data_IF_365871771408
#
_entry.id   IF_365871771408
#
_cell.length_a   1.000
_cell.length_b   1.000
_cell.length_c   1.000
_cell.angle_alpha   90.00
_cell.angle_beta   90.00
_cell.angle_gamma   90.00
#
_symmetry.space_group_name_H-M   'P 1'
#
loop_
_entity.id
_entity.type
_entity.pdbx_description
1 polymer ?
#
# COMPACT_ATOMS: atom_id res chain seq x y z
N UNK A 1 -16.32 15.04 12.09
CA UNK A 1 -15.86 13.87 11.54
C UNK A 1 -16.90 12.95 11.14
N UNK A 2 -17.05 12.77 10.16
CA UNK A 2 -17.37 11.68 9.48
C UNK A 2 -17.01 10.29 9.80
N UNK A 3 -17.80 8.91 10.20
CA UNK A 3 -17.44 8.11 11.03
C UNK A 3 -16.91 7.04 9.95
N UNK A 4 -16.04 6.82 9.54
CA UNK A 4 -15.49 5.58 7.90
C UNK A 4 -16.27 4.33 8.38
N UNK A 5 -17.37 4.56 6.95
CA UNK A 5 -18.27 3.32 6.78
C UNK A 5 -17.51 1.62 6.71
N UNK A 6 -17.46 0.70 7.46
CA UNK A 6 -17.18 -0.41 6.65
C UNK A 6 -17.93 -0.93 5.89
N UNK A 7 -17.14 -1.31 5.00
CA UNK A 7 -17.81 -1.75 3.09
C UNK A 7 -17.42 -3.44 3.01
N UNK A 8 -18.27 -3.86 2.86
CA UNK A 8 -18.31 -5.54 1.72
C UNK A 8 -17.57 -5.22 0.83
N UNK A 9 -16.42 -6.07 0.39
CA UNK A 9 -16.10 -6.12 -1.31
C UNK A 9 -17.05 -6.89 -1.46
N UNK A 10 -17.72 -6.38 -2.96
CA UNK A 10 -18.62 -7.13 -4.15
C UNK A 10 -18.39 -8.23 -4.76
N UNK A 11 -16.71 -7.46 -5.14
CA UNK A 11 -16.26 -8.00 -6.16
C UNK A 11 -14.35 -8.06 -5.53
N UNK A 12 -13.80 -8.58 -6.76
CA UNK A 12 -11.90 -8.43 -6.30
C UNK A 12 -11.66 -6.91 -6.44
N UNK A 13 -11.50 -6.57 -6.00
CA UNK A 13 -10.31 -4.92 -6.08
C UNK A 13 -8.94 -4.66 -6.12
N UNK A 14 -8.13 -4.51 -7.15
CA UNK A 14 -7.48 -3.57 -7.42
C UNK A 14 -6.84 -2.86 -6.41
N UNK A 15 -5.83 -2.77 -5.56
CA UNK A 15 -5.23 -2.21 -5.04
C UNK A 15 -3.48 -2.20 -5.10
N UNK A 16 -2.41 -1.34 -4.93
CA UNK A 16 -1.55 -1.33 -4.87
C UNK A 16 -0.74 -1.06 -3.64
N UNK A 17 0.07 -1.41 -3.55
CA UNK A 17 1.14 -1.43 -2.17
C UNK A 17 2.89 -0.70 -2.46
N UNK A 18 3.35 0.08 -1.07
CA UNK A 18 4.77 0.50 -1.35
C UNK A 18 5.47 -0.80 -0.90
N UNK A 19 6.46 -0.93 -0.78
CA UNK A 19 7.40 -1.85 -0.05
C UNK A 19 8.77 -1.51 -0.13
N UNK A 20 9.69 -2.33 0.95
CA UNK A 20 11.18 -2.65 0.58
C UNK A 20 12.07 -3.51 -0.35
N UNK A 21 10.86 -4.49 -0.67
CA UNK A 21 11.28 -5.49 -1.47
C UNK A 21 10.37 -6.33 -2.14
N UNK A 22 10.20 -6.87 -3.17
CA UNK A 22 9.67 -7.25 -3.61
C UNK A 22 10.25 -8.20 -5.45
N UNK A 23 10.11 -9.74 -4.85
CA UNK A 23 10.05 -10.31 -6.25
C UNK A 23 8.63 -11.05 -6.66
N UNK A 24 8.36 -12.04 -7.61
CA UNK A 24 7.36 -12.48 -8.64
C UNK A 24 6.48 -13.42 -7.21
N UNK A 25 7.06 -13.94 -6.10
CA UNK A 25 6.69 -15.06 -4.83
C UNK A 25 6.61 -14.25 -3.89
N UNK A 26 7.19 -13.05 -4.02
CA UNK A 26 7.31 -12.16 -1.92
C UNK A 26 6.71 -11.37 -2.20
N UNK A 27 6.51 -10.10 -1.70
CA UNK A 27 6.41 -9.08 -0.92
C UNK A 27 6.89 -8.26 0.43
N UNK A 28 7.70 -7.73 0.51
CA UNK A 28 7.84 -6.95 2.08
C UNK A 28 7.30 -5.49 2.33
N UNK A 29 6.35 -5.78 2.98
CA UNK A 29 5.34 -4.05 2.89
C UNK A 29 7.08 -2.91 3.74
N UNK A 30 6.82 -1.66 4.07
CA UNK A 30 7.65 -1.06 4.06
C UNK A 30 7.13 -0.81 5.45
N UNK A 31 6.13 -0.91 6.46
CA UNK A 31 6.23 0.33 7.78
C UNK A 31 6.03 -1.05 8.28
N UNK A 32 5.84 -2.41 8.44
CA UNK A 32 5.72 -3.62 8.62
C UNK A 32 6.70 -4.63 8.24
N UNK A 33 8.36 -4.54 8.19
CA UNK A 33 8.85 -5.01 7.33
C UNK A 33 9.13 -6.73 8.14
N UNK A 34 8.15 -7.43 9.00
CA UNK A 34 7.60 -8.52 9.68
C UNK A 34 7.08 -8.98 8.29
N UNK A 35 5.97 -8.28 7.97
CA UNK A 35 4.98 -8.74 7.04
C UNK A 35 5.57 -8.89 6.03
N UNK A 36 5.30 -10.27 5.34
CA UNK A 36 5.29 -10.83 4.27
C UNK A 36 4.49 -11.49 2.97
N UNK A 37 4.12 -10.84 2.44
CA UNK A 37 3.14 -11.16 1.62
C UNK A 37 3.48 -12.28 0.37
N UNK A 38 3.03 -13.79 0.36
CA UNK A 38 3.70 -14.58 -0.66
C UNK A 38 2.23 -14.40 -2.03
N UNK A 39 2.70 -15.00 -3.01
CA UNK A 39 1.70 -14.93 -3.89
C UNK A 39 1.10 -16.00 -4.18
N UNK A 40 -0.45 -15.25 -4.45
CA UNK A 40 -1.60 -15.95 -4.21
C UNK A 40 -1.83 -16.48 -2.77
N UNK A 41 -0.91 -16.19 -1.48
CA UNK A 41 -1.81 -16.50 -0.57
C UNK A 41 -2.43 -15.53 0.27
N UNK A 42 -3.67 -15.40 0.90
CA UNK A 42 -4.10 -14.33 1.76
C UNK A 42 -3.69 -14.33 2.89
N UNK A 43 -3.59 -12.80 3.37
CA UNK A 43 -2.43 -12.23 4.22
C UNK A 43 -4.38 -11.61 5.30
N UNK A 44 -4.07 -12.29 6.28
CA UNK A 44 -5.32 -12.07 7.07
C UNK A 44 -5.12 -10.98 8.47
N UNK A 45 -5.96 -9.95 8.65
CA UNK A 45 -5.74 -9.23 9.93
C UNK A 45 -6.70 -8.90 10.49
N UNK A 46 -7.46 -8.75 11.75
CA UNK A 46 -8.21 -7.75 12.19
C UNK A 46 -8.26 -6.13 11.61
N UNK A 47 -9.54 -5.52 11.40
CA UNK A 47 -10.10 -4.18 11.28
C UNK A 47 -10.32 -3.70 12.51
N UNK A 48 -9.59 -2.53 12.93
CA UNK A 48 -10.04 -2.34 14.33
C UNK A 48 -10.58 -0.84 13.47
N UNK A 49 -11.98 0.02 13.75
CA UNK A 49 -12.83 0.69 13.81
C UNK A 49 -12.69 1.85 14.67
N UNK A 50 -12.63 1.34 15.61
CA UNK A 50 -12.57 2.60 17.20
C UNK A 50 -11.96 3.85 17.51
N UNK A 51 -10.62 3.67 16.05
CA UNK A 51 -10.03 4.79 16.31
C UNK A 51 -9.84 5.80 15.16
N UNK A 52 -9.87 7.08 15.35
CA UNK A 52 -10.07 8.55 14.34
C UNK A 52 -8.85 8.30 13.13
N UNK A 53 -7.52 7.81 13.70
CA UNK A 53 -6.47 7.88 12.80
C UNK A 53 -5.45 7.16 12.11
N UNK A 54 -5.37 5.92 13.12
CA UNK A 54 -4.77 4.53 12.74
C UNK A 54 -6.40 3.49 12.98
N UNK A 55 -5.93 2.83 11.54
CA UNK A 55 -7.09 2.14 11.56
C UNK A 55 -6.14 0.66 11.73
N UNK A 56 -6.66 -0.29 12.36
CA UNK A 56 -5.40 -1.73 12.42
C UNK A 56 -6.09 -2.84 11.18
N UNK A 57 -5.14 -2.97 10.26
CA UNK A 57 -5.78 -4.08 9.20
C UNK A 57 -4.68 -4.04 8.42
N UNK A 58 -4.96 -4.10 7.29
CA UNK A 58 -4.15 -4.30 6.23
C UNK A 58 -4.19 -3.39 4.80
N UNK A 59 -3.07 -2.19 4.92
CA UNK A 59 -2.88 -0.96 4.21
C UNK A 59 -3.15 -0.82 3.24
N UNK A 60 -3.90 -0.16 1.98
CA UNK A 60 -3.05 -0.38 0.47
C UNK A 60 -3.80 0.86 -0.15
N UNK A 61 -3.35 1.32 -1.35
CA UNK A 61 -3.56 2.46 -2.36
C UNK A 61 -4.88 1.74 -3.24
N UNK A 62 -5.56 2.65 -3.71
CA UNK A 62 -6.52 2.37 -4.63
C UNK A 62 -6.68 2.76 -5.87
N UNK A 63 -5.55 3.76 -6.00
CA UNK A 63 -4.33 3.83 -7.41
C UNK A 63 -3.08 4.25 -7.42
N UNK A 64 -2.78 3.85 -8.79
CA UNK A 64 -1.46 4.30 -8.82
C UNK A 64 -1.13 5.92 -8.84
N UNK A 65 -2.59 6.82 -9.17
CA UNK A 65 -2.35 8.23 -8.32
C UNK A 65 -1.93 7.99 -7.32
N UNK A 66 -2.86 7.99 -6.25
CA UNK A 66 -2.24 7.19 -4.91
C UNK A 66 -0.88 6.98 -4.50
N UNK A 67 -0.49 6.09 -5.43
CA UNK A 67 0.70 5.63 -5.09
C UNK A 67 1.98 6.52 -5.69
N UNK A 68 1.68 7.46 -6.60
CA UNK A 68 2.25 8.52 -6.96
C UNK A 68 2.77 9.81 -5.97
N UNK A 69 1.69 10.14 -5.69
CA UNK A 69 1.13 11.24 -4.71
C UNK A 69 2.00 10.74 -3.10
N UNK A 70 1.54 9.58 -3.02
CA UNK A 70 2.11 8.78 -1.67
C UNK A 70 3.73 8.68 -1.52
N UNK A 71 4.42 8.96 -2.55
CA UNK A 71 5.65 8.72 -2.99
C UNK A 71 6.33 10.17 -3.22
N UNK A 72 5.81 11.08 -3.70
CA UNK A 72 6.58 12.73 -4.37
C UNK A 72 5.61 13.81 -3.24
N UNK A 73 4.39 13.45 -2.49
CA UNK A 73 3.97 14.27 -1.57
C UNK A 73 3.68 14.09 0.08
N UNK A 74 3.70 12.65 0.22
CA UNK A 74 3.61 12.22 1.72
C UNK A 74 5.39 12.50 2.51
N UNK A 75 4.86 12.90 3.87
CA UNK A 75 5.94 12.50 4.14
C UNK A 75 6.16 11.55 5.54
N UNK A 76 7.11 11.32 6.07
CA UNK A 76 7.25 10.32 7.14
C UNK A 76 7.99 10.97 8.34
N UNK A 77 7.01 10.66 9.23
CA UNK A 77 7.51 11.41 10.52
C UNK A 77 8.61 9.71 11.33
N UNK A 78 9.82 10.21 11.74
CA UNK A 78 10.65 9.92 12.15
C UNK A 78 10.65 9.84 13.61
N UNK A 79 11.02 9.04 14.12
CA UNK A 79 11.70 8.74 15.97
C UNK A 79 12.29 9.95 16.43
N UNK A 80 12.60 10.67 15.79
CA UNK A 80 13.24 12.09 16.09
C UNK A 80 12.67 13.17 15.33
N UNK A 81 11.36 13.23 15.67
CA UNK A 81 10.55 14.08 15.28
C UNK A 81 10.29 14.59 13.58
N UNK A 82 11.92 14.34 13.40
CA UNK A 82 12.01 15.09 11.77
C UNK A 82 10.73 14.45 10.51
N UNK A 83 10.27 15.21 9.52
CA UNK A 83 9.40 15.00 8.34
C UNK A 83 10.54 14.64 7.32
N UNK A 84 9.96 13.68 6.73
CA UNK A 84 11.15 14.09 5.36
C UNK A 84 10.21 12.69 4.13
N UNK A 85 10.18 13.62 2.96
CA UNK A 85 9.71 13.11 1.98
C UNK A 85 9.50 11.59 1.77
N UNK A 86 8.53 10.55 1.63
CA UNK A 86 9.26 9.29 1.65
C UNK A 86 10.11 9.25 0.34
N UNK A 87 9.89 9.73 -0.79
CA UNK A 87 10.96 8.71 -2.01
C UNK A 87 11.90 9.42 -1.84
N UNK A 88 12.38 10.83 -1.33
CA UNK A 88 13.98 11.12 -0.82
C UNK A 88 14.24 10.36 0.16
N UNK A 89 13.75 9.69 1.21
CA UNK A 89 14.36 9.38 2.26
C UNK A 89 14.49 7.59 1.91
N UNK A 90 13.69 6.96 0.91
CA UNK A 90 14.06 5.54 0.51
C UNK A 90 15.00 5.04 -0.93
N UNK A 91 14.50 6.41 -1.51
CA UNK A 91 15.43 5.72 -2.97
C UNK A 91 17.05 6.42 -2.37
N UNK A 92 17.30 6.60 -1.16
CA UNK A 92 18.94 6.85 -1.27
C UNK A 92 18.79 5.04 -0.89
N UNK A 93 18.06 4.23 -0.48
CA UNK A 93 18.70 3.13 -0.15
C UNK A 93 18.03 1.72 -1.20
N UNK A 94 17.47 2.63 -2.41
CA UNK A 94 17.55 1.80 -3.84
C UNK A 94 16.45 0.79 -3.61
N UNK A 95 15.44 1.30 -2.27
CA UNK A 95 14.62 -0.28 -2.04
C UNK A 95 13.34 -0.05 -2.26
N UNK A 96 12.21 0.63 -3.17
CA UNK A 96 11.71 1.12 -3.43
C UNK A 96 10.88 -0.18 -4.68
N UNK A 97 9.56 -0.41 -3.83
CA UNK A 97 9.18 -1.10 -4.98
C UNK A 97 7.82 -0.90 -4.63
N UNK A 98 6.65 -0.94 -5.78
CA UNK A 98 5.45 -0.82 -5.76
C UNK A 98 4.67 -2.61 -6.31
N UNK A 99 4.09 -2.95 -5.37
CA UNK A 99 2.96 -4.27 -5.57
C UNK A 99 1.65 -4.13 -5.73
N UNK A 100 1.13 -4.74 -7.05
CA UNK A 100 -0.16 -5.10 -6.98
C UNK A 100 -0.99 -5.74 -6.31
N UNK A 101 -1.85 -5.58 -5.67
CA UNK A 101 -2.58 -6.62 -4.71
C UNK A 101 -4.07 -6.79 -5.36
N UNK A 102 -4.56 -7.64 -4.33
CA UNK A 102 -6.37 -7.97 -4.43
C UNK A 102 -6.91 -8.33 -3.50
N UNK A 103 -7.64 -7.00 -3.00
CA UNK A 103 -8.35 -7.79 -1.70
C UNK A 103 -9.44 -8.30 -2.33
N UNK A 104 -9.73 -9.68 -1.80
CA UNK A 104 -10.57 -10.47 -2.24
C UNK A 104 -12.34 -10.50 -2.03
N UNK A 105 -13.32 -10.56 -3.12
CA UNK A 105 -14.33 -10.31 -2.81
C UNK A 105 -14.63 -11.47 -1.31
N UNK A 106 -15.62 -10.33 -0.89
CA UNK A 106 -16.12 -10.98 0.68
C UNK A 106 -15.47 -10.19 1.61
N UNK A 107 -14.08 -9.39 1.21
CA UNK A 107 -13.27 -9.10 2.43
C UNK A 107 -13.95 -7.53 2.88
N UNK A 108 -13.86 -7.56 4.20
CA UNK A 108 -14.21 -5.69 4.93
C UNK A 108 -13.26 -4.89 4.63
N UNK A 109 -13.56 -4.02 4.28
CA UNK A 109 -12.66 -2.95 4.01
C UNK A 109 -13.24 -1.59 4.67
N UNK A 110 -12.52 -0.72 4.72
CA UNK A 110 -12.62 0.50 5.49
C UNK A 110 -11.65 1.78 4.00
N UNK A 111 -11.98 2.98 3.52
CA UNK A 111 -11.08 3.65 2.96
C UNK A 111 -11.09 4.91 3.80
N UNK A 112 -10.09 5.26 4.41
CA UNK A 112 -9.83 6.37 5.19
C UNK A 112 -9.83 7.58 4.31
N UNK A 113 -9.84 9.33 4.83
CA UNK A 113 -9.32 10.18 4.64
C UNK A 113 -8.50 10.58 3.76
N UNK A 114 -7.41 9.60 3.52
CA UNK A 114 -6.57 9.72 2.81
C UNK A 114 -6.45 8.89 1.45
N UNK A 115 -7.49 7.93 1.12
CA UNK A 115 -7.61 7.69 -0.07
C UNK A 115 -6.52 6.02 0.71
N UNK A 116 -6.73 5.68 1.42
CA UNK A 116 -5.79 4.78 1.63
C UNK A 116 -6.94 3.48 2.55
N UNK A 117 -6.02 2.48 2.02
CA UNK A 117 -7.61 1.19 1.93
C UNK A 117 -7.10 0.21 3.03
N UNK A 118 -7.54 0.21 4.12
CA UNK A 118 -7.18 -0.83 5.51
C UNK A 118 -8.19 -1.97 5.47
N UNK A 119 -8.00 -2.84 4.40
CA UNK A 119 -8.87 -4.35 4.72
C UNK A 119 -8.52 -5.27 5.98
N UNK A 120 -9.16 -6.61 5.90
CA UNK A 120 -8.83 -7.16 6.36
C UNK A 120 -8.19 -8.56 5.94
N UNK A 121 -7.87 -8.29 4.55
CA UNK A 121 -7.48 -9.71 3.91
C UNK A 121 -7.46 -8.70 2.32
N UNK A 122 -5.71 -9.17 1.85
CA UNK A 122 -4.85 -9.03 1.14
C UNK A 122 -4.49 -9.66 0.54
N UNK A 123 -3.83 -9.94 -0.92
CA UNK A 123 -3.65 -10.81 -1.69
C UNK A 123 -2.49 -10.43 -2.60
N UNK A 124 -1.22 -11.15 -2.69
CA UNK A 124 0.00 -10.27 -3.33
C UNK A 124 -0.75 -10.81 -5.05
N UNK A 125 -0.36 -10.35 -6.07
CA UNK A 125 -0.50 -10.78 -7.37
C UNK A 125 0.52 -11.68 -7.88
N UNK A 126 1.94 -10.97 -7.22
CA UNK A 126 3.11 -11.43 -8.14
C UNK A 126 3.61 -10.40 -8.57
N UNK A 127 3.26 -9.43 -9.41
CA UNK A 127 3.17 -8.34 -10.07
C UNK A 127 3.62 -7.46 -9.23
N UNK A 128 4.61 -6.61 -9.72
CA UNK A 128 5.84 -5.48 -8.64
C UNK A 128 6.08 -4.58 -9.89
N UNK A 129 6.71 -3.59 -9.53
CA UNK A 129 7.68 -2.55 -10.23
C UNK A 129 8.59 -2.12 -9.23
N UNK A 130 9.94 -1.89 -9.59
CA UNK A 130 11.11 -1.40 -8.42
C UNK A 130 10.65 0.11 -9.40
N UNK A 131 10.55 0.64 -8.12
CA UNK A 131 10.96 2.17 -8.87
C UNK A 131 11.85 3.47 -8.14
N UNK A 132 12.30 3.51 -8.99
CA UNK A 132 13.74 4.52 -8.82
C UNK A 132 13.09 5.92 -8.72
N UNK A 133 13.76 7.30 -8.08
CA UNK A 133 13.62 8.43 -7.81
C UNK A 133 12.63 9.09 -9.14
N UNK A 134 13.66 8.99 -10.33
CA UNK A 134 13.00 9.71 -11.60
C UNK A 134 11.88 8.97 -12.33
N UNK A 135 11.53 8.16 -11.56
CA UNK A 135 10.15 7.38 -12.16
C UNK A 135 8.90 7.46 -11.22
N UNK A 136 9.58 8.48 -9.85
CA UNK A 136 8.10 8.24 -8.98
C UNK A 136 7.11 9.25 -9.10
N UNK A 137 7.13 10.13 -10.33
CA UNK A 137 6.10 10.79 -10.72
C UNK A 137 5.10 10.11 -11.92
N UNK A 138 5.96 9.01 -12.49
CA UNK A 138 5.49 8.21 -13.51
C UNK A 138 4.80 7.04 -13.72
N UNK A 139 4.51 7.00 -12.21
CA UNK A 139 4.46 5.36 -11.74
C UNK A 139 3.45 5.18 -12.55
N UNK A 140 2.41 5.42 -12.80
CA UNK A 140 1.13 5.01 -13.68
C UNK A 140 1.70 4.46 -15.48
N UNK A 141 2.89 4.83 -15.69
CA UNK A 141 3.45 4.42 -16.62
C UNK A 141 3.90 3.20 -17.38
N UNK A 142 4.34 2.85 -16.10
CA UNK A 142 5.20 1.54 -15.42
C UNK A 142 4.18 0.33 -15.76
N UNK A 143 2.59 0.57 -15.46
CA UNK A 143 1.46 -0.28 -15.41
C UNK A 143 0.90 -0.32 -16.27
N UNK A 144 1.17 0.62 -17.53
CA UNK A 144 0.41 -0.03 -18.42
C UNK A 144 0.72 -0.54 -19.72
N UNK A 145 -0.01 -1.38 -19.69
CA UNK A 145 -0.18 -2.96 -21.04
C UNK A 145 0.30 -1.89 -22.49
N UNK A 146 1.02 -2.64 -23.33
CA UNK A 146 1.69 -1.96 -24.51
C UNK A 146 0.45 -3.04 -25.42
#
# INVERSE_FOLDING_TARGET
TEESKLLLAKRDITVYKVGCFADEVRFYSYFMTTYMYSRNTPMRECVDFNRDSINIGLHSLLSLQGVCDSLTKDMLFFPNGNLYPFITTNVLYNHVYVGKFIIPKGSIYVVNCYNEVVSNTLVYTGKFKHINKNEAFNVKELWKEK
#
